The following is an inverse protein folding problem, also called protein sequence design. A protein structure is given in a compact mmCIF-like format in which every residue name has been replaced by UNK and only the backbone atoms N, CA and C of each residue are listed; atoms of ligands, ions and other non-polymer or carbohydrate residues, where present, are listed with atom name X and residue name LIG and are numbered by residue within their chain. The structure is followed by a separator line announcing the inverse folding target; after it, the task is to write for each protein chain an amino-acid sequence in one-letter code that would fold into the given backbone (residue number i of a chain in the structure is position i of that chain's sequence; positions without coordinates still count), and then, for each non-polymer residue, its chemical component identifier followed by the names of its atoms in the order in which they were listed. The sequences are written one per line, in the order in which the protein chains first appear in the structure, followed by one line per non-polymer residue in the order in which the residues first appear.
data_IF_918480867624
#
_entry.id   IF_918480867624
#
_cell.length_a   1.000
_cell.length_b   1.000
_cell.length_c   1.000
_cell.angle_alpha   90.00
_cell.angle_beta   90.00
_cell.angle_gamma   90.00
#
_symmetry.space_group_name_H-M   'P 1'
#
loop_
_entity.id
_entity.type
_entity.pdbx_description
1 polymer ?
#
# COMPACT_ATOMS: atom_id res chain seq x y z
N UNK A 1 -2.84 -27.00 -28.25
CA UNK A 1 -2.22 -26.57 -27.24
C UNK A 1 -1.21 -25.76 -28.01
N UNK A 2 -0.89 -24.55 -28.10
CA UNK A 2 -0.42 -24.31 -26.92
C UNK A 2 -0.51 -22.40 -27.15
N UNK A 3 -1.15 -21.84 -26.55
CA UNK A 3 -1.19 -20.37 -26.30
C UNK A 3 -0.66 -19.76 -24.94
N UNK A 4 0.94 -20.55 -24.65
CA UNK A 4 1.88 -19.38 -23.85
C UNK A 4 1.97 -17.99 -23.86
N UNK A 5 1.18 -17.39 -24.24
CA UNK A 5 1.71 -15.72 -24.03
C UNK A 5 2.65 -15.57 -23.36
N UNK A 6 3.82 -15.44 -24.11
CA UNK A 6 5.16 -14.92 -22.90
C UNK A 6 4.91 -13.56 -22.70
N UNK A 7 4.76 -13.69 -20.78
CA UNK A 7 4.59 -12.69 -20.50
C UNK A 7 5.62 -11.27 -20.58
N UNK A 8 5.76 -9.87 -21.31
CA UNK A 8 6.63 -9.24 -21.46
C UNK A 8 7.04 -8.47 -20.66
N UNK A 9 8.44 -7.99 -20.30
CA UNK A 9 8.84 -7.39 -19.37
C UNK A 9 8.03 -7.13 -17.98
N UNK A 10 7.46 -6.56 -17.77
CA UNK A 10 6.61 -5.23 -16.89
C UNK A 10 5.46 -6.83 -16.23
N UNK A 11 4.65 -7.18 -17.58
CA UNK A 11 3.99 -8.48 -16.62
C UNK A 11 4.40 -9.38 -15.58
N UNK A 12 5.47 -10.05 -16.15
CA UNK A 12 6.48 -10.28 -15.36
C UNK A 12 6.95 -10.41 -13.86
N UNK A 13 7.02 -9.14 -13.46
CA UNK A 13 7.44 -8.71 -12.42
C UNK A 13 6.05 -8.44 -11.39
N UNK A 14 4.59 -8.07 -12.37
CA UNK A 14 3.69 -7.86 -11.31
C UNK A 14 2.97 -8.87 -10.61
N UNK A 15 3.03 -10.63 -12.14
CA UNK A 15 3.19 -11.66 -12.12
C UNK A 15 3.44 -12.25 -10.58
N UNK A 16 5.08 -11.99 -10.84
CA UNK A 16 5.93 -12.83 -9.91
C UNK A 16 5.87 -12.28 -8.67
N UNK A 17 5.13 -10.92 -8.09
CA UNK A 17 5.02 -10.00 -7.41
C UNK A 17 3.37 -10.71 -6.57
N UNK A 18 2.71 -10.86 -7.23
CA UNK A 18 1.32 -11.22 -7.01
C UNK A 18 1.17 -12.66 -6.04
N UNK A 19 2.30 -13.80 -7.33
CA UNK A 19 2.39 -14.89 -6.92
C UNK A 19 3.27 -15.27 -5.55
N UNK A 20 3.89 -14.68 -5.16
CA UNK A 20 4.68 -13.96 -4.11
C UNK A 20 4.05 -13.57 -3.15
N UNK A 21 3.16 -12.43 -2.89
CA UNK A 21 1.98 -12.61 -1.56
C UNK A 21 1.76 -13.42 -1.33
N UNK A 22 0.74 -14.47 -2.82
CA UNK A 22 0.24 -15.41 -2.37
C UNK A 22 0.85 -16.73 -1.23
N UNK A 23 2.08 -16.92 -1.97
CA UNK A 23 2.73 -17.94 -1.14
C UNK A 23 3.12 -17.11 0.33
N UNK A 24 3.42 -15.67 0.56
CA UNK A 24 3.44 -14.88 1.46
C UNK A 24 2.68 -15.12 2.75
N UNK A 25 1.15 -15.07 2.17
CA UNK A 25 -0.14 -15.37 2.66
C UNK A 25 -0.12 -16.67 3.94
N UNK A 26 0.25 -17.63 2.70
CA UNK A 26 0.33 -19.28 3.04
C UNK A 26 1.18 -19.73 4.17
N UNK A 27 2.05 -18.60 4.40
CA UNK A 27 3.01 -18.87 5.36
C UNK A 27 4.23 -18.95 4.65
N UNK A 28 4.21 -19.29 3.37
CA UNK A 28 5.57 -20.07 2.45
C UNK A 28 6.72 -18.84 2.66
N UNK A 29 7.35 -18.19 3.64
CA UNK A 29 8.37 -17.17 3.64
C UNK A 29 9.13 -17.35 2.37
N UNK A 30 9.90 -18.80 2.53
CA UNK A 30 10.80 -18.89 1.26
C UNK A 30 10.59 -19.60 0.11
N UNK A 31 9.37 -19.87 -0.43
CA UNK A 31 9.26 -19.27 -1.88
C UNK A 31 8.67 -18.02 -1.91
N UNK A 32 7.61 -17.39 -0.84
CA UNK A 32 7.64 -16.04 -1.57
C UNK A 32 9.12 -14.58 -1.30
N UNK A 33 9.51 -14.83 -0.68
CA UNK A 33 11.39 -14.28 -0.84
C UNK A 33 11.85 -14.49 -2.47
N UNK A 34 11.98 -16.12 -2.53
CA UNK A 34 12.29 -16.66 -3.97
C UNK A 34 11.56 -15.26 -5.33
N UNK A 35 10.13 -15.51 -4.83
CA UNK A 35 9.62 -15.01 -6.14
C UNK A 35 10.05 -13.08 -5.83
N UNK A 36 9.82 -12.30 -5.05
CA UNK A 36 10.31 -11.41 -4.97
C UNK A 36 11.59 -10.83 -5.54
N UNK A 37 12.72 -11.76 -5.13
CA UNK A 37 14.23 -11.87 -6.06
C UNK A 37 14.10 -11.90 -7.17
N UNK A 38 13.62 -13.20 -8.01
CA UNK A 38 13.27 -12.92 -9.14
C UNK A 38 12.01 -12.00 -10.00
N UNK A 39 11.28 -10.99 -9.23
CA UNK A 39 10.76 -9.87 -9.31
C UNK A 39 11.94 -8.55 -9.27
N UNK A 40 13.03 -8.44 -8.38
CA UNK A 40 13.88 -7.68 -8.52
C UNK A 40 14.88 -7.80 -9.52
N UNK A 41 15.46 -9.30 -10.11
CA UNK A 41 16.02 -9.63 -11.00
C UNK A 41 15.71 -8.63 -13.02
N UNK A 42 14.43 -9.35 -12.76
CA UNK A 42 13.03 -8.46 -13.66
C UNK A 42 13.21 -7.11 -13.92
N UNK A 43 13.13 -6.60 -13.26
CA UNK A 43 13.53 -4.84 -12.91
C UNK A 43 14.50 -4.57 -13.01
N UNK A 44 15.72 -5.11 -12.86
CA UNK A 44 17.15 -4.67 -13.03
C UNK A 44 17.46 -5.09 -14.50
N UNK A 45 16.79 -5.91 -14.85
CA UNK A 45 17.04 -5.98 -16.55
C UNK A 45 16.27 -5.06 -17.70
N UNK A 46 15.42 -5.11 -16.67
CA UNK A 46 14.30 -3.81 -17.65
C UNK A 46 15.04 -2.34 -17.71
N UNK A 47 15.42 -2.04 -16.51
CA UNK A 47 16.81 -1.17 -16.15
C UNK A 47 17.90 -0.79 -17.75
N UNK A 48 18.57 -1.91 -17.55
CA UNK A 48 19.60 -2.06 -18.81
C UNK A 48 18.75 -2.08 -19.77
N UNK A 49 17.79 -2.93 -20.12
CA UNK A 49 17.45 -2.71 -21.65
C UNK A 49 17.31 -1.53 -22.11
N UNK A 50 16.18 -0.63 -21.26
CA UNK A 50 15.86 0.48 -21.17
C UNK A 50 16.55 1.28 -22.58
N UNK A 51 18.02 1.09 -23.11
CA UNK A 51 18.80 1.74 -23.55
C UNK A 51 18.47 1.73 -25.00
N UNK A 52 17.86 0.78 -25.65
CA UNK A 52 17.62 0.57 -27.01
C UNK A 52 15.89 0.21 -26.74
N UNK A 53 14.96 0.85 -26.91
CA UNK A 53 13.46 0.54 -27.92
C UNK A 53 12.79 0.09 -26.79
N UNK A 54 12.44 0.09 -25.64
CA UNK A 54 11.42 -0.65 -24.60
C UNK A 54 10.71 0.91 -24.14
N UNK A 55 9.14 0.71 -24.37
CA UNK A 55 8.01 1.45 -23.95
C UNK A 55 7.72 1.95 -22.59
N UNK A 56 8.78 1.66 -21.87
CA UNK A 56 9.01 1.69 -20.27
C UNK A 56 8.88 3.15 -20.08
N UNK A 57 7.69 3.81 -19.62
CA UNK A 57 7.84 5.28 -19.11
C UNK A 57 8.37 5.05 -17.61
N UNK A 58 9.49 6.46 -17.03
CA UNK A 58 9.95 6.65 -16.06
C UNK A 58 8.83 6.34 -14.48
N UNK A 59 7.78 6.76 -15.19
CA UNK A 59 6.18 6.89 -14.34
C UNK A 59 5.93 5.04 -14.10
N UNK A 60 6.03 4.36 -14.96
CA UNK A 60 5.82 2.78 -15.25
C UNK A 60 6.81 1.91 -14.24
N UNK A 61 8.41 2.83 -14.22
CA UNK A 61 9.28 1.99 -13.45
C UNK A 61 9.23 2.53 -11.84
N UNK A 62 8.71 3.25 -11.75
CA UNK A 62 8.70 3.98 -10.55
C UNK A 62 7.21 3.10 -9.45
N UNK A 63 6.13 2.76 -10.47
CA UNK A 63 5.68 2.16 -10.04
C UNK A 63 5.71 0.27 -9.61
N UNK A 64 6.47 0.23 -10.52
CA UNK A 64 7.41 -1.50 -10.04
C UNK A 64 8.08 -0.97 -9.51
N UNK A 65 8.45 -0.25 -9.08
CA UNK A 65 9.84 -0.17 -8.22
C UNK A 65 9.15 -0.38 -6.46
N UNK A 66 8.07 0.45 -6.36
CA UNK A 66 7.29 0.57 -5.34
C UNK A 66 6.27 -0.63 -5.02
N UNK A 67 5.90 -1.52 -5.57
CA UNK A 67 5.45 -2.97 -5.56
C UNK A 67 6.74 -3.75 -5.06
N UNK A 68 7.51 -3.64 -5.73
CA UNK A 68 8.66 -4.42 -5.01
C UNK A 68 9.01 -4.09 -3.74
N UNK A 69 9.37 -2.64 -3.56
CA UNK A 69 9.24 -2.59 -2.13
C UNK A 69 7.68 -2.58 -1.12
N UNK A 70 6.76 -2.88 -1.39
CA UNK A 70 6.09 -2.92 -0.66
C UNK A 70 5.83 -5.07 -0.30
N UNK A 71 6.60 -5.38 -1.31
CA UNK A 71 6.53 -7.27 -1.27
C UNK A 71 7.67 -7.24 -0.46
N UNK A 72 8.71 -6.15 0.04
CA UNK A 72 9.46 -6.33 0.83
C UNK A 72 9.38 -5.45 2.08
N UNK A 73 8.36 -4.57 2.36
CA UNK A 73 8.00 -4.33 3.62
C UNK A 73 7.27 -5.63 4.11
N UNK A 74 6.19 -6.43 3.60
CA UNK A 74 5.36 -7.30 3.72
C UNK A 74 6.32 -8.72 4.09
N UNK A 75 7.31 -8.80 3.18
CA UNK A 75 8.53 -9.82 4.17
C UNK A 75 9.36 -9.60 5.46
N UNK A 76 9.49 -8.79 5.44
CA UNK A 76 9.99 -7.93 6.74
C UNK A 76 8.92 -8.06 7.81
N UNK A 77 7.87 -7.78 7.44
CA UNK A 77 6.55 -7.73 8.69
C UNK A 77 6.42 -9.37 9.21
N UNK A 78 6.20 -10.50 7.86
CA UNK A 78 6.14 -11.70 7.86
C UNK A 78 7.49 -12.42 8.92
N UNK A 79 8.84 -11.35 8.50
CA UNK A 79 10.19 -11.84 9.63
C UNK A 79 10.16 -11.43 11.07
N UNK A 80 8.96 -10.71 11.47
CA UNK A 80 9.12 -9.77 12.16
C UNK A 80 10.14 -8.85 12.67
N UNK A 81 10.78 -8.17 11.59
CA UNK A 81 11.57 -7.39 11.15
C UNK A 81 10.62 -6.03 10.99
N UNK A 82 9.51 -5.11 12.46
CA UNK A 82 9.40 -4.44 12.10
C UNK A 82 8.95 -3.26 11.97
N UNK A 83 10.76 -2.58 12.12
CA UNK A 83 11.50 -1.84 12.10
C UNK A 83 11.91 -1.42 10.62
N UNK A 84 12.50 -2.20 9.99
CA UNK A 84 12.70 -2.49 8.17
C UNK A 84 11.57 -2.30 7.78
N UNK A 85 10.61 -3.24 8.28
CA UNK A 85 9.27 -2.83 7.61
C UNK A 85 8.62 -1.74 7.55
N UNK A 86 8.50 -0.86 8.65
CA UNK A 86 7.92 0.52 8.54
C UNK A 86 8.92 1.51 7.86
N UNK A 87 10.34 1.22 7.91
CA UNK A 87 11.07 2.07 6.90
C UNK A 87 10.82 1.86 5.35
N UNK A 88 10.55 0.40 4.95
CA UNK A 88 10.62 0.17 3.88
C UNK A 88 8.97 0.83 2.94
N UNK A 89 7.92 1.02 4.19
CA UNK A 89 6.67 1.45 3.77
C UNK A 89 6.77 3.03 3.69
N UNK A 90 7.32 3.31 4.43
CA UNK A 90 7.42 4.74 4.95
C UNK A 90 7.93 5.95 3.25
N UNK A 91 9.16 5.15 2.87
CA UNK A 91 9.61 4.93 1.83
C UNK A 91 8.94 5.37 0.39
N UNK A 92 8.08 4.60 0.27
CA UNK A 92 6.52 4.11 -0.72
C UNK A 92 5.53 5.70 -0.58
N UNK A 93 5.54 6.05 0.78
CA UNK A 93 4.62 6.94 0.99
C UNK A 93 5.63 8.14 0.67
N UNK A 94 6.68 8.50 0.62
CA UNK A 94 7.18 9.47 0.03
C UNK A 94 7.94 9.58 -0.76
N UNK A 95 7.47 8.47 -1.60
CA UNK A 95 8.23 8.68 -3.51
C UNK A 95 6.66 9.21 -4.00
N UNK A 96 5.56 8.72 -3.35
CA UNK A 96 3.91 9.24 -3.87
C UNK A 96 3.70 10.78 -3.46
N UNK A 97 4.15 10.99 -2.74
CA UNK A 97 4.10 12.70 -2.13
C UNK A 97 4.52 13.59 -2.71
N UNK A 98 5.59 12.99 -3.74
CA UNK A 98 6.52 13.98 -5.01
C UNK A 98 5.94 14.04 -6.01
N UNK A 99 5.04 12.69 -6.10
CA UNK A 99 4.49 12.52 -7.20
C UNK A 99 3.22 12.59 -7.91
N UNK A 100 2.19 12.88 -6.61
CA UNK A 100 0.84 14.04 -6.44
C UNK A 100 0.62 15.32 -7.12
N UNK A 101 2.00 15.63 -7.16
CA UNK A 101 1.67 17.26 -7.78
C UNK A 101 1.30 17.17 -9.21
N UNK A 102 1.06 16.64 -9.80
CA UNK A 102 1.10 16.07 -11.31
C UNK A 102 0.21 15.04 -11.45
N UNK A 103 -0.84 15.16 -12.66
CA UNK A 103 -1.64 14.42 -13.12
C UNK A 103 -3.00 14.51 -12.63
N UNK A 104 -3.99 15.10 -12.52
CA UNK A 104 -5.79 14.41 -13.02
C UNK A 104 -5.48 14.18 -14.24
N UNK A 105 -6.35 12.61 -14.53
CA UNK A 105 -7.20 12.43 -15.71
C UNK A 105 -7.38 11.08 -15.39
N UNK A 106 -8.41 10.74 -16.06
CA UNK A 106 -9.50 9.46 -15.97
C UNK A 106 -9.24 8.20 -16.67
N UNK A 107 -9.99 7.68 -16.27
CA UNK A 107 -10.21 6.27 -17.22
C UNK A 107 -9.43 4.75 -17.25
N UNK A 108 -9.60 3.70 -17.08
CA UNK A 108 -9.17 2.55 -17.62
C UNK A 108 -8.12 1.82 -18.21
N UNK A 109 -7.90 0.73 -17.27
CA UNK A 109 -7.57 -0.30 -18.02
C UNK A 109 -7.68 -1.49 -17.06
N UNK A 110 -8.74 -2.36 -17.19
CA UNK A 110 -9.11 -3.29 -15.72
C UNK A 110 -7.33 -4.61 -16.49
N UNK A 111 -7.20 -4.78 -14.39
CA UNK A 111 -6.69 -5.94 -14.27
C UNK A 111 -5.57 -5.80 -13.04
N UNK A 112 -6.36 -4.95 -11.99
CA UNK A 112 -5.82 -4.64 -10.44
C UNK A 112 -4.56 -3.87 -10.55
N UNK A 113 -5.24 -2.65 -9.94
CA UNK A 113 -4.44 -1.63 -9.50
C UNK A 113 -4.39 -1.77 -8.35
N UNK A 114 -3.66 -2.92 -7.84
CA UNK A 114 -3.29 -3.06 -6.17
C UNK A 114 -3.04 -1.70 -6.11
N UNK A 115 -3.68 -0.87 -5.08
CA UNK A 115 -3.14 0.50 -4.63
C UNK A 115 -2.13 -0.13 -3.48
N UNK A 116 -1.15 0.35 -4.05
CA UNK A 116 0.12 -0.57 -3.62
C UNK A 116 0.59 0.73 -2.37
N UNK A 117 -0.14 2.29 -2.60
CA UNK A 117 -0.05 2.75 -1.50
C UNK A 117 -1.22 2.38 -0.39
N UNK A 118 -2.36 2.47 -0.27
CA UNK A 118 -3.34 1.95 0.76
C UNK A 118 -2.77 0.82 1.25
N UNK A 119 -2.35 0.06 0.73
CA UNK A 119 -1.73 -1.52 1.34
C UNK A 119 -0.42 -0.80 2.03
N UNK A 120 0.51 -0.44 1.44
CA UNK A 120 1.32 0.43 2.04
C UNK A 120 1.26 0.87 3.45
N UNK A 121 0.26 1.93 3.30
CA UNK A 121 0.14 2.83 4.79
C UNK A 121 -0.90 1.76 5.68
N UNK A 122 -1.50 0.75 5.29
CA UNK A 122 -2.34 -0.11 6.42
C UNK A 122 -1.44 -1.12 6.96
N UNK A 123 -0.10 -1.22 6.14
CA UNK A 123 0.49 -1.77 6.89
C UNK A 123 1.54 -1.60 7.67
N UNK A 124 2.23 -0.09 7.04
CA UNK A 124 2.69 0.63 8.12
C UNK A 124 2.19 1.35 9.12
N UNK A 125 0.81 1.67 9.30
CA UNK A 125 -0.07 2.08 10.85
C UNK A 125 -0.06 0.36 12.02
N UNK A 126 -0.27 -0.95 10.93
CA UNK A 126 -0.14 -2.09 11.85
C UNK A 126 1.28 -2.27 12.03
N UNK A 127 2.59 -2.14 11.55
CA UNK A 127 3.58 -2.18 12.23
C UNK A 127 4.18 -0.89 13.05
N UNK A 128 3.34 0.33 13.07
CA UNK A 128 3.85 1.32 13.93
C UNK A 128 2.83 0.96 15.39
N UNK A 129 1.62 0.21 15.11
CA UNK A 129 1.25 -0.54 16.24
C UNK A 129 1.85 -1.62 16.94
N UNK A 130 2.45 -2.11 16.18
CA UNK A 130 3.49 -3.46 17.03
C UNK A 130 4.83 -2.88 17.44
N UNK A 131 5.39 -1.84 16.67
CA UNK A 131 6.24 -1.32 17.48
C UNK A 131 5.58 0.15 19.07
N UNK A 132 5.22 -0.22 19.44
CA UNK A 132 4.27 0.71 20.53
C UNK A 132 4.07 1.92 20.31
N UNK A 133 4.46 2.46 18.94
CA UNK A 133 4.19 4.26 18.37
C UNK A 133 2.81 4.14 18.56
N UNK A 134 1.91 4.17 19.11
CA UNK A 134 0.34 4.18 18.79
C UNK A 134 0.34 6.17 18.13
N UNK A 135 1.30 6.74 18.65
CA UNK A 135 1.40 8.49 18.07
C UNK A 135 1.56 8.45 17.01
N UNK A 136 2.37 7.73 16.49
CA UNK A 136 3.04 7.72 14.95
C UNK A 136 2.35 7.58 13.90
N UNK A 137 1.66 5.90 14.85
CA UNK A 137 0.23 5.68 13.78
C UNK A 137 -0.60 5.84 13.46
N UNK A 138 -1.16 6.92 14.29
CA UNK A 138 -2.40 7.53 14.52
C UNK A 138 -1.88 9.02 13.13
N UNK A 139 -0.79 10.05 13.17
CA UNK A 139 -0.62 10.48 12.54
C UNK A 139 -0.23 10.31 11.21
N UNK A 140 0.57 9.39 10.71
CA UNK A 140 0.61 8.46 9.37
C UNK A 140 -0.87 8.32 8.95
N UNK A 141 -1.94 7.47 9.77
CA UNK A 141 -3.10 7.19 9.08
C UNK A 141 -3.75 8.34 8.77
N UNK A 142 -3.99 9.47 9.81
CA UNK A 142 -4.23 11.00 9.20
C UNK A 142 -3.57 11.81 8.37
N UNK A 143 -2.38 11.98 8.48
CA UNK A 143 -1.87 12.48 7.20
C UNK A 143 -1.90 12.40 5.60
N UNK A 144 -2.18 10.93 5.80
CA UNK A 144 -2.38 9.98 4.19
C UNK A 144 -3.93 10.17 3.80
N UNK A 145 -5.19 10.26 4.77
CA UNK A 145 -6.41 10.44 4.80
C UNK A 145 -6.24 12.38 4.21
N UNK A 146 -5.69 12.76 4.92
CA UNK A 146 -5.31 14.48 4.63
C UNK A 146 -5.03 14.89 3.00
N UNK A 147 -3.97 14.14 2.76
CA UNK A 147 -3.62 14.14 1.86
C UNK A 147 -4.59 13.75 -0.09
N UNK A 148 -5.54 12.58 0.35
CA UNK A 148 -6.45 12.38 -0.66
C UNK A 148 -7.66 11.59 0.24
N UNK A 149 -8.50 12.31 1.02
CA UNK A 149 -9.54 11.61 1.45
C UNK A 149 -10.43 10.55 0.65
N UNK A 150 -10.58 11.12 -0.28
CA UNK A 150 -11.50 10.01 -1.10
C UNK A 150 -10.79 8.84 -1.38
N UNK A 151 -9.22 8.76 -1.89
CA UNK A 151 -8.61 7.57 -2.19
C UNK A 151 -8.32 6.94 -0.96
N UNK A 152 -8.22 7.28 0.56
CA UNK A 152 -7.52 6.57 1.70
C UNK A 152 -8.28 6.52 2.67
N UNK A 153 -9.73 7.23 2.78
CA UNK A 153 -10.33 7.08 3.55
C UNK A 153 -11.12 5.80 3.46
N UNK A 154 -10.88 4.23 3.47
CA UNK A 154 -11.06 3.26 3.33
C UNK A 154 -11.59 2.70 4.69
N UNK A 155 -12.60 1.60 4.93
CA UNK A 155 -13.13 1.16 6.03
C UNK A 155 -12.13 0.27 6.71
N UNK A 156 -11.20 0.14 6.55
CA UNK A 156 -10.26 -0.90 7.15
C UNK A 156 -9.03 0.14 7.47
N UNK A 157 -8.96 1.23 6.86
CA UNK A 157 -7.95 2.74 7.91
C UNK A 157 -9.11 3.50 8.93
N UNK A 158 -10.37 3.45 8.76
CA UNK A 158 -11.20 4.28 9.82
C UNK A 158 -11.36 3.03 10.63
N UNK A 159 -11.67 1.59 10.68
CA UNK A 159 -11.57 1.19 11.50
C UNK A 159 -10.69 0.98 12.61
N UNK A 160 -9.31 1.01 11.96
CA UNK A 160 -8.12 0.89 12.63
C UNK A 160 -7.77 2.54 13.12
N UNK A 161 -7.94 3.20 12.63
CA UNK A 161 -8.19 4.23 13.45
C UNK A 161 -9.32 4.91 14.70
N UNK A 162 -10.36 4.23 14.20
CA UNK A 162 -11.29 3.97 15.78
C UNK A 162 -10.62 3.39 16.85
N UNK A 163 -10.02 2.46 16.92
CA UNK A 163 -9.30 1.27 17.33
C UNK A 163 -8.13 2.28 18.15
N UNK A 164 -7.31 2.82 17.28
CA UNK A 164 -6.23 3.99 17.79
C UNK A 164 -6.81 4.67 18.39
N UNK A 165 -7.71 5.38 18.64
CA UNK A 165 -8.40 6.43 19.26
C UNK A 165 -9.23 5.96 20.67
N UNK A 166 -9.31 4.88 20.86
CA UNK A 166 -10.05 4.19 21.87
C UNK A 166 -9.01 4.04 22.71
N UNK A 167 -7.95 3.30 22.49
CA UNK A 167 -6.59 3.63 22.57
C UNK A 167 -5.67 4.21 23.63
N UNK A 168 -5.71 5.45 22.58
CA UNK A 168 -4.52 7.14 22.95
C UNK A 168 -5.87 7.87 23.38
N UNK A 169 -6.83 8.17 23.37
CA UNK A 169 -7.42 9.16 23.79
C UNK A 169 -8.60 8.89 24.98
N UNK A 170 -9.11 9.86 25.20
CA UNK A 170 -10.29 9.51 26.54
C UNK A 170 -11.49 9.88 25.39
N UNK A 171 -12.54 9.11 26.33
CA UNK A 171 -13.76 8.94 25.44
C UNK A 171 -14.65 10.08 24.96
N UNK A 172 -14.35 11.10 25.48
CA UNK A 172 -15.07 12.17 25.51
C UNK A 172 -14.27 12.83 23.35
N UNK A 173 -12.60 12.91 23.53
CA UNK A 173 -11.60 13.26 22.74
C UNK A 173 -11.45 11.97 21.43
N UNK A 174 -11.87 11.00 21.40
CA UNK A 174 -12.29 9.67 20.60
C UNK A 174 -13.42 9.80 20.05
N UNK A 175 -14.58 9.99 20.81
CA UNK A 175 -15.75 10.37 20.41
C UNK A 175 -15.82 10.91 18.88
N UNK A 176 -15.49 12.40 19.50
CA UNK A 176 -15.22 13.33 18.71
C UNK A 176 -14.49 13.48 17.40
N UNK A 177 -13.27 12.98 17.87
CA UNK A 177 -12.77 12.22 16.35
C UNK A 177 -13.23 11.46 15.36
N UNK A 178 -13.66 10.15 15.54
CA UNK A 178 -14.68 9.62 15.41
C UNK A 178 -15.36 9.86 14.06
N UNK A 179 -16.28 11.16 15.32
CA UNK A 179 -17.71 11.88 14.52
C UNK A 179 -16.54 12.96 13.59
N UNK A 180 -15.66 13.45 13.71
CA UNK A 180 -14.75 14.41 12.55
C UNK A 180 -14.59 13.45 11.41
N UNK A 181 -14.26 12.09 11.37
CA UNK A 181 -13.69 11.02 10.44
C UNK A 181 -15.63 10.66 9.62
N UNK A 182 -16.12 10.50 10.52
CA UNK A 182 -17.60 10.65 9.49
C UNK A 182 -18.41 12.00 8.83
N UNK A 183 -17.82 12.89 9.31
CA UNK A 183 -18.37 13.83 8.37
C UNK A 183 -17.46 14.23 7.44
N UNK A 184 -15.90 13.80 6.92
CA UNK A 184 -15.41 13.50 5.92
C UNK A 184 -15.78 12.37 5.43
N UNK A 185 -16.01 11.20 5.57
CA UNK A 185 -16.77 10.68 4.70
C UNK A 185 -18.00 10.98 4.02
N UNK A 186 -18.80 11.50 4.62
CA UNK A 186 -20.20 11.76 4.60
C UNK A 186 -19.74 12.98 3.19
N UNK A 187 -18.84 14.03 3.41
CA UNK A 187 -18.64 15.27 2.40
C UNK A 187 -17.96 14.65 1.21
N UNK A 188 -17.03 13.43 1.46
CA UNK A 188 -16.55 13.17 -0.14
C UNK A 188 -17.57 12.08 -0.69
N UNK A 189 -18.47 11.35 0.01
CA UNK A 189 -19.88 11.15 -0.95
C UNK A 189 -19.32 9.35 -0.83
N UNK A 190 -18.40 8.96 -0.14
CA UNK A 190 -18.02 7.96 0.09
C UNK A 190 -19.34 6.23 0.80
N UNK A 191 -19.99 6.27 -0.16
CA UNK A 191 -20.74 5.65 -0.11
C UNK A 191 -20.53 3.81 0.33
N UNK A 192 -19.20 3.77 0.08
CA UNK A 192 -18.64 2.14 0.31
C UNK A 192 -18.30 1.57 2.07
N UNK A 193 -18.53 2.62 2.91
CA UNK A 193 -18.12 2.80 4.00
C UNK A 193 -19.24 2.81 5.04
N UNK A 194 -19.45 1.09 5.94
CA UNK A 194 -20.68 0.93 5.98
C UNK A 194 -20.69 1.46 7.46
N UNK A 195 -21.67 2.04 8.03
CA UNK A 195 -22.48 2.71 9.06
C UNK A 195 -21.92 1.78 10.91
N UNK A 196 -21.16 0.17 10.05
CA UNK A 196 -20.87 -0.44 11.49
C UNK A 196 -19.06 -0.61 11.48
N UNK A 197 -19.18 0.25 10.76
CA UNK A 197 -17.67 0.81 10.55
C UNK A 197 -16.98 1.33 12.02
N UNK A 198 -17.63 2.42 12.11
CA UNK A 198 -17.66 3.10 13.11
C UNK A 198 -18.04 3.09 14.36
N UNK A 199 -17.47 2.15 15.17
CA UNK A 199 -17.52 1.76 16.60
C UNK A 199 -17.95 2.50 17.43
N UNK A 200 -19.00 3.56 17.10
CA UNK A 200 -19.56 4.21 18.25
C UNK A 200 -20.39 3.80 19.22
#
# INVERSE_FOLDING_TARGET
MSQAHYLVGQDRVIVLSRLGRIRLQMGDLVAAEKLFKAARIHIGLLKIGSGNCSGVTAKMLAELEARLLLNDGLLLFAQNNLQEALSAFDSILYVQNVQAADVESLETDLFLEEDVICSAVNNYAICALYCCDVKAAVAALEQMIRSNPKRFLTGVVMFNLSSLYDLLYDNATSKSRKEMMKKIAYIYDLEHVDPLTYRI
#
